data_IF_064917550819
#
_entry.id   IF_064917550819
#
_cell.length_a   1.000
_cell.length_b   1.000
_cell.length_c   1.000
_cell.angle_alpha   90.00
_cell.angle_beta   90.00
_cell.angle_gamma   90.00
#
_symmetry.space_group_name_H-M   'P 1'
#
loop_
_entity.id
_entity.type
_entity.pdbx_description
1 polymer ?
#
# COMPACT_ATOMS: atom_id res chain seq x y z
N UNK A 1 -13.11 48.23 14.64
CA UNK A 1 -12.52 47.65 15.98
C UNK A 1 -13.32 46.01 16.30
N UNK A 2 -14.38 45.79 16.61
CA UNK A 2 -15.08 44.72 16.60
C UNK A 2 -14.89 43.72 15.83
N UNK A 3 -14.93 43.92 14.60
CA UNK A 3 -14.72 42.76 13.19
C UNK A 3 -13.05 42.39 13.46
N UNK A 4 -12.28 43.20 13.83
CA UNK A 4 -11.16 42.41 14.03
C UNK A 4 -10.34 41.86 14.89
N UNK A 5 -11.55 41.55 16.18
CA UNK A 5 -10.82 41.54 17.66
C UNK A 5 -12.00 39.92 17.49
N UNK A 6 -12.75 40.27 17.05
CA UNK A 6 -13.56 38.59 16.24
C UNK A 6 -12.86 37.68 15.56
N UNK A 7 -12.20 38.35 14.81
CA UNK A 7 -11.06 37.25 13.86
C UNK A 7 -10.07 36.87 14.60
N UNK A 8 -9.65 37.60 15.56
CA UNK A 8 -8.04 37.19 16.36
C UNK A 8 -8.89 35.71 17.36
N UNK A 9 -9.98 36.02 17.81
CA UNK A 9 -10.69 34.90 18.82
C UNK A 9 -11.23 33.78 18.28
N UNK A 10 -11.55 33.57 16.58
CA UNK A 10 -11.56 32.50 16.07
C UNK A 10 -10.61 31.85 15.80
N UNK A 11 -9.37 32.79 15.14
CA UNK A 11 -7.89 32.23 14.62
C UNK A 11 -7.62 31.46 16.04
N UNK A 12 -7.69 32.22 17.22
CA UNK A 12 -6.85 31.52 18.69
C UNK A 12 -7.88 29.94 18.78
N UNK A 13 -8.95 30.06 18.98
CA UNK A 13 -9.76 29.01 18.99
C UNK A 13 -9.29 27.51 17.95
N UNK A 14 -9.23 28.22 16.85
CA UNK A 14 -8.57 27.17 15.70
C UNK A 14 -7.31 27.01 16.30
N UNK A 15 -6.21 27.16 16.35
CA UNK A 15 -4.93 27.45 16.75
C UNK A 15 -5.37 26.25 18.17
N UNK A 16 -6.13 26.67 19.29
CA UNK A 16 -5.93 25.95 20.20
C UNK A 16 -6.99 24.21 19.88
N UNK A 17 -7.78 24.44 18.81
CA UNK A 17 -8.44 23.41 18.12
C UNK A 17 -7.45 22.03 17.92
N UNK A 18 -5.99 22.46 17.09
CA UNK A 18 -5.39 21.86 16.36
C UNK A 18 -4.26 21.33 17.19
N UNK A 19 -4.03 22.16 18.18
CA UNK A 19 -2.87 21.84 19.17
C UNK A 19 -3.46 20.70 20.24
N UNK A 20 -4.73 20.49 20.70
CA UNK A 20 -5.67 19.74 21.39
C UNK A 20 -5.27 18.37 20.14
N UNK A 21 -5.83 18.58 19.26
CA UNK A 21 -5.62 17.36 17.71
C UNK A 21 -4.37 16.69 17.71
N UNK A 22 -3.52 17.53 18.03
CA UNK A 22 -2.22 16.87 17.78
C UNK A 22 -1.69 16.42 19.09
N UNK A 23 -2.05 16.73 20.33
CA UNK A 23 -1.68 15.93 21.38
C UNK A 23 -2.66 14.91 21.60
N UNK A 24 -3.38 14.95 21.35
CA UNK A 24 -4.50 13.55 21.25
C UNK A 24 -3.87 12.37 20.57
N UNK A 25 -3.34 12.72 18.99
CA UNK A 25 -2.84 11.99 17.58
C UNK A 25 -1.54 11.40 18.68
N UNK A 26 -0.32 12.54 19.35
CA UNK A 26 0.41 12.03 19.78
C UNK A 26 0.84 10.70 21.27
N UNK A 27 -0.13 11.11 21.97
CA UNK A 27 -0.97 10.57 22.90
C UNK A 27 -1.43 9.05 22.61
N UNK A 28 -2.35 9.11 21.48
CA UNK A 28 -2.60 7.73 21.03
C UNK A 28 -1.62 6.69 20.53
N UNK A 29 -0.60 7.30 19.51
CA UNK A 29 0.51 6.95 18.59
C UNK A 29 1.59 6.27 19.75
N UNK A 30 1.75 7.04 20.92
CA UNK A 30 2.59 6.86 21.96
C UNK A 30 1.57 5.30 23.02
N UNK A 31 0.75 5.23 22.73
CA UNK A 31 -0.19 4.58 23.53
C UNK A 31 -0.09 3.09 22.97
N UNK A 32 -0.09 3.09 21.78
CA UNK A 32 -0.59 1.67 20.54
C UNK A 32 1.41 1.51 20.37
N UNK A 33 2.24 2.56 19.91
CA UNK A 33 3.88 1.96 20.51
C UNK A 33 3.94 1.17 21.96
N UNK A 34 3.58 1.99 22.76
CA UNK A 34 3.94 1.30 24.18
C UNK A 34 3.26 -0.44 24.30
N UNK A 35 1.91 -0.62 23.63
CA UNK A 35 1.25 -1.97 23.42
C UNK A 35 2.10 -2.95 22.59
N UNK A 36 2.71 -2.58 21.46
CA UNK A 36 3.33 -2.87 20.39
C UNK A 36 4.59 -3.47 21.51
N UNK A 37 5.52 -2.74 21.65
CA UNK A 37 6.34 -3.25 22.13
C UNK A 37 6.18 -3.87 23.55
N UNK A 38 5.48 -4.06 24.19
CA UNK A 38 4.43 -4.95 25.12
C UNK A 38 4.44 -6.33 24.32
N UNK A 39 3.99 -6.48 23.53
CA UNK A 39 4.11 -7.85 22.62
C UNK A 39 5.12 -8.46 22.20
N UNK A 40 6.02 -7.93 21.34
CA UNK A 40 6.84 -7.68 21.16
C UNK A 40 7.99 -8.69 22.14
N UNK A 41 7.96 -7.84 23.21
CA UNK A 41 8.74 -8.73 24.23
C UNK A 41 8.37 -9.84 24.88
N UNK A 42 7.02 -10.22 25.13
CA UNK A 42 6.19 -11.61 25.17
C UNK A 42 6.65 -12.80 23.91
N UNK A 43 6.83 -12.17 22.37
CA UNK A 43 7.28 -13.07 21.68
C UNK A 43 8.62 -14.32 21.93
N UNK A 44 8.73 -15.38 21.58
CA UNK A 44 10.07 -16.07 21.53
C UNK A 44 10.77 -15.46 20.22
N UNK A 45 11.62 -15.90 19.73
CA UNK A 45 12.63 -15.37 18.72
C UNK A 45 12.07 -15.91 17.56
N UNK A 46 11.55 -17.23 17.90
CA UNK A 46 10.92 -18.06 16.58
C UNK A 46 9.77 -17.64 16.21
N UNK A 47 8.85 -17.18 16.90
CA UNK A 47 7.62 -16.57 16.35
C UNK A 47 8.13 -15.32 15.76
N UNK A 48 8.98 -14.12 16.88
CA UNK A 48 9.24 -12.93 15.38
C UNK A 48 10.06 -13.62 14.57
N UNK A 49 10.84 -14.66 13.91
CA UNK A 49 11.31 -14.65 12.78
C UNK A 49 10.20 -15.09 11.61
N UNK A 50 8.88 -16.17 12.32
CA UNK A 50 7.95 -16.92 11.65
C UNK A 50 7.03 -15.32 10.69
N UNK A 51 7.05 -14.62 11.88
CA UNK A 51 6.06 -12.99 11.26
C UNK A 51 6.93 -12.45 10.17
N UNK A 52 8.62 -12.68 9.77
CA UNK A 52 8.97 -12.23 8.94
C UNK A 52 8.97 -12.77 7.70
N UNK A 53 8.64 -14.21 7.20
CA UNK A 53 7.83 -14.38 5.66
C UNK A 53 6.89 -15.08 5.61
N UNK A 54 6.57 -15.52 4.63
CA UNK A 54 5.00 -16.17 4.18
C UNK A 54 5.23 -17.61 4.91
N UNK A 55 4.06 -18.14 5.64
CA UNK A 55 3.64 -19.10 5.92
C UNK A 55 2.93 -19.75 5.09
N UNK A 56 2.48 -19.08 4.19
CA UNK A 56 1.78 -20.10 3.09
C UNK A 56 1.49 -19.00 1.95
N UNK A 57 1.03 -19.28 0.35
CA UNK A 57 1.21 -18.77 -0.36
C UNK A 57 0.53 -16.91 -0.49
N UNK A 58 -0.56 -16.41 0.21
CA UNK A 58 -0.92 -15.46 0.92
C UNK A 58 -1.07 -15.53 1.85
N UNK A 59 -0.44 -16.11 2.85
CA UNK A 59 -0.42 -15.82 4.64
C UNK A 59 1.14 -15.54 5.20
N UNK A 60 0.97 -14.52 6.00
CA UNK A 60 2.11 -14.46 7.35
C UNK A 60 1.54 -14.86 8.66
N UNK A 61 2.59 -15.39 9.12
CA UNK A 61 2.20 -15.90 10.62
C UNK A 61 1.64 -14.87 11.32
N UNK A 62 0.94 -15.03 11.90
CA UNK A 62 0.18 -14.52 13.59
C UNK A 62 1.23 -15.25 14.68
N UNK A 63 0.69 -15.00 15.92
CA UNK A 63 1.11 -15.18 17.37
C UNK A 63 -0.36 -15.50 18.01
N UNK A 64 -1.00 -16.37 17.86
CA UNK A 64 -2.17 -17.14 18.36
C UNK A 64 -2.38 -16.60 20.08
N UNK A 65 -1.58 -17.26 20.48
CA UNK A 65 -1.13 -17.18 21.76
C UNK A 65 -1.21 -15.74 22.32
N UNK A 66 -0.74 -15.13 21.64
CA UNK A 66 -0.91 -13.17 21.68
C UNK A 66 -2.14 -12.57 21.32
N UNK A 67 -2.84 -13.46 20.93
CA UNK A 67 -4.16 -12.53 20.15
C UNK A 67 -3.75 -12.00 18.59
N UNK A 68 -2.29 -12.32 18.07
CA UNK A 68 -2.32 -11.94 16.85
C UNK A 68 -2.79 -12.89 15.71
N UNK A 69 -3.72 -12.46 14.79
CA UNK A 69 -4.35 -13.38 13.96
C UNK A 69 -3.20 -13.58 12.91
N UNK A 70 -2.97 -14.52 12.08
CA UNK A 70 -2.34 -14.89 10.73
C UNK A 70 -3.14 -13.89 9.64
N UNK A 71 -1.96 -12.84 9.10
CA UNK A 71 -2.05 -11.97 7.82
C UNK A 71 -3.02 -12.83 6.81
N UNK A 72 -3.35 -12.75 6.16
CA UNK A 72 -4.08 -12.92 4.91
C UNK A 72 -4.09 -11.97 4.06
N UNK A 73 -3.50 -12.22 2.78
CA UNK A 73 -3.39 -11.32 1.66
C UNK A 73 -4.79 -11.80 0.54
N UNK A 74 -4.80 -10.93 -0.21
CA UNK A 74 -5.69 -11.36 -1.54
C UNK A 74 -5.47 -10.40 -2.63
N UNK A 75 -4.95 -10.83 -4.23
CA UNK A 75 -4.24 -10.36 -4.90
C UNK A 75 -5.12 -9.68 -6.02
N UNK A 76 -4.89 -8.19 -6.75
CA UNK A 76 -5.62 -8.39 -7.98
C UNK A 76 -5.41 -6.73 -7.88
N UNK A 77 -4.73 -6.33 -8.84
CA UNK A 77 -5.04 -4.73 -9.45
C UNK A 77 -6.33 -4.31 -10.54
N UNK A 78 -6.96 -5.68 -10.62
CA UNK A 78 -8.06 -5.61 -11.77
C UNK A 78 -9.54 -6.34 -10.93
N UNK A 79 -9.53 -6.51 -9.49
CA UNK A 79 -10.69 -6.61 -8.74
C UNK A 79 -9.82 -8.25 -7.78
N UNK A 80 -10.40 -8.79 -6.88
CA UNK A 80 -9.96 -9.97 -6.22
C UNK A 80 -9.57 -10.52 -6.86
N UNK A 81 -8.77 -11.25 -6.43
CA UNK A 81 -8.75 -12.80 -7.86
C UNK A 81 -9.33 -13.80 -6.85
N UNK A 82 -9.20 -15.26 -7.78
CA UNK A 82 -10.09 -16.01 -7.28
C UNK A 82 -9.40 -16.75 -5.83
N UNK A 83 -9.48 -17.61 -4.82
CA UNK A 83 -8.77 -17.96 -4.09
C UNK A 83 -7.82 -19.22 -3.75
N UNK A 84 -6.76 -18.98 -4.14
CA UNK A 84 -5.42 -19.89 -4.31
C UNK A 84 -5.78 -21.10 -2.80
N UNK A 85 -5.59 -22.45 -3.52
CA UNK A 85 -4.77 -23.60 -2.78
C UNK A 85 -3.95 -22.76 -1.74
N UNK A 86 -3.86 -23.26 -0.24
CA UNK A 86 -2.93 -22.73 0.74
C UNK A 86 -1.54 -23.07 0.68
N UNK A 87 -1.34 -23.73 -0.34
CA UNK A 87 0.32 -23.92 -0.87
C UNK A 87 0.62 -24.10 -2.26
N UNK A 88 0.02 -23.23 -2.76
CA UNK A 88 0.31 -23.47 -4.55
C UNK A 88 -0.61 -22.17 -5.44
N UNK A 89 -0.63 -22.84 -6.66
CA UNK A 89 -1.24 -22.21 -7.28
C UNK A 89 -2.75 -21.94 -8.37
N UNK A 90 -3.35 -23.28 -7.49
CA UNK A 90 -4.09 -23.42 -7.98
C UNK A 90 -5.55 -23.35 -6.76
N UNK A 91 -6.65 -23.40 -8.19
CA UNK A 91 -7.76 -22.74 -7.63
C UNK A 91 -8.22 -23.39 -6.33
N UNK A 92 -8.99 -22.81 -5.56
CA UNK A 92 -9.46 -23.19 -3.56
C UNK A 92 -10.45 -24.18 -4.11
N UNK A 93 -10.93 -23.69 -5.27
CA UNK A 93 -12.51 -24.11 -5.67
C UNK A 93 -13.93 -24.08 -4.98
N UNK A 94 -13.58 -22.72 -3.92
CA UNK A 94 -14.28 -22.05 -3.00
C UNK A 94 -16.07 -21.74 -4.25
N UNK A 95 -17.29 -22.24 -3.81
CA UNK A 95 -18.00 -22.13 -4.45
C UNK A 95 -19.04 -20.75 -4.39
N UNK A 96 -18.22 -19.32 -3.36
CA UNK A 96 -18.54 -18.74 -3.36
C UNK A 96 -17.18 -17.88 -3.84
N UNK A 97 -16.67 -18.34 -4.62
CA UNK A 97 -15.64 -17.17 -5.58
C UNK A 97 -15.86 -16.47 -6.28
N UNK A 98 -17.08 -15.30 -6.38
CA UNK A 98 -17.49 -14.95 -7.58
C UNK A 98 -16.76 -13.54 -7.20
N UNK A 99 -15.92 -12.68 -7.96
CA UNK A 99 -15.71 -10.92 -7.95
C UNK A 99 -15.41 -10.21 -9.05
N UNK A 100 -15.61 -8.86 -8.63
CA UNK A 100 -15.97 -8.10 -9.96
C UNK A 100 -14.69 -8.03 -10.66
N UNK A 101 -14.65 -8.36 -11.95
CA UNK A 101 -13.43 -7.49 -12.76
C UNK A 101 -13.79 -6.24 -13.05
N UNK A 102 -12.95 -5.76 -12.67
CA UNK A 102 -12.80 -3.87 -12.52
C UNK A 102 -12.08 -3.75 -13.54
N UNK A 103 -12.22 -2.20 -14.30
CA UNK A 103 -11.78 -1.70 -15.20
C UNK A 103 -10.03 -1.72 -15.00
N UNK A 104 -9.01 -1.55 -15.96
CA UNK A 104 -7.99 -1.91 -15.56
C UNK A 104 -7.57 -0.32 -15.14
N UNK A 105 -6.07 -0.17 -14.25
CA UNK A 105 -5.47 1.01 -13.98
C UNK A 105 -5.51 2.35 -15.00
N UNK A 106 -4.89 1.52 -16.06
CA UNK A 106 -5.15 2.95 -17.28
C UNK A 106 -6.31 3.47 -17.87
N UNK A 107 -7.51 2.83 -17.56
CA UNK A 107 -8.86 3.20 -17.70
C UNK A 107 -9.40 3.88 -17.06
N UNK A 108 -8.93 3.54 -15.54
CA UNK A 108 -9.58 4.45 -14.20
C UNK A 108 -8.40 5.69 -14.25
N UNK A 109 -7.52 5.61 -15.17
CA UNK A 109 -6.62 7.09 -14.94
C UNK A 109 -6.88 8.02 -15.77
N UNK A 110 -7.64 7.51 -17.47
CA UNK A 110 -7.86 7.78 -18.40
C UNK A 110 -9.26 8.78 -18.19
N UNK A 111 -9.96 8.38 -17.00
CA UNK A 111 -10.98 9.28 -16.40
C UNK A 111 -10.64 10.43 -15.87
N UNK A 112 -9.37 10.87 -15.38
CA UNK A 112 -8.69 12.05 -14.58
C UNK A 112 -9.56 12.28 -13.56
N UNK A 113 -10.52 11.47 -13.31
CA UNK A 113 -11.18 11.58 -11.53
C UNK A 113 -10.53 10.38 -10.30
N UNK A 114 -10.22 10.96 -9.78
CA UNK A 114 -10.06 10.77 -8.43
C UNK A 114 -11.08 10.06 -7.65
N UNK A 115 -12.05 10.58 -7.55
CA UNK A 115 -13.38 9.93 -7.05
C UNK A 115 -13.44 8.35 -7.54
N UNK A 116 -12.80 8.24 -8.72
CA UNK A 116 -13.41 6.79 -9.22
C UNK A 116 -12.04 5.98 -9.03
N UNK A 117 -11.30 6.44 -8.87
CA UNK A 117 -9.80 5.81 -8.23
C UNK A 117 -10.41 5.35 -6.63
N UNK A 118 -11.08 6.10 -6.06
CA UNK A 118 -11.40 6.24 -4.52
C UNK A 118 -13.21 4.72 -4.87
N UNK A 119 -13.89 5.03 -5.06
CA UNK A 119 -15.32 3.97 -5.25
C UNK A 119 -14.40 2.15 -6.43
N UNK A 120 -13.43 2.30 -7.12
CA UNK A 120 -12.21 1.59 -7.36
C UNK A 120 -12.08 0.63 -6.35
N UNK A 121 -11.21 1.25 -5.10
CA UNK A 121 -10.42 0.99 -3.86
C UNK A 121 -11.91 0.36 -3.37
N UNK A 122 -12.53 1.54 -3.04
CA UNK A 122 -14.22 0.88 -2.40
C UNK A 122 -14.26 -0.66 -2.66
N UNK A 123 -14.66 -0.46 -3.52
CA UNK A 123 -14.82 -2.04 -4.05
C UNK A 123 -14.50 -3.24 -4.18
N UNK A 124 -13.07 -3.09 -4.38
CA UNK A 124 -11.41 -4.43 -4.00
C UNK A 124 -12.16 -4.46 -2.41
N UNK A 125 -11.84 -3.00 -1.83
CA UNK A 125 -12.01 -3.72 -0.62
C UNK A 125 -12.92 -4.34 0.03
N UNK A 126 -14.11 -4.04 0.34
CA UNK A 126 -15.27 -4.68 0.12
C UNK A 126 -15.24 -6.18 -0.03
N UNK A 127 -14.56 -6.30 -1.25
CA UNK A 127 -14.94 -7.80 -1.66
C UNK A 127 -13.46 -8.62 -1.17
N UNK A 128 -12.36 -7.92 -0.67
CA UNK A 128 -11.60 -8.34 0.35
C UNK A 128 -12.04 -8.91 1.04
N UNK A 129 -12.58 -7.98 1.93
CA UNK A 129 -13.32 -7.61 3.50
C UNK A 129 -13.92 -8.98 3.73
N UNK A 130 -14.97 -9.23 2.40
CA UNK A 130 -16.10 -10.72 2.51
C UNK A 130 -15.34 -11.35 2.56
N UNK A 131 -14.26 -12.23 2.11
CA UNK A 131 -13.40 -12.47 2.07
C UNK A 131 -12.49 -13.41 3.01
N UNK A 132 -12.70 -12.24 4.61
CA UNK A 132 -11.90 -12.36 5.40
C UNK A 132 -10.37 -12.17 4.86
N UNK A 133 -10.06 -11.15 4.15
CA UNK A 133 -8.79 -11.03 3.49
C UNK A 133 -7.94 -9.85 4.47
N UNK A 134 -7.19 -9.20 5.13
CA UNK A 134 -6.94 -8.35 5.87
C UNK A 134 -5.75 -7.36 4.91
N UNK A 135 -5.02 -7.97 3.85
CA UNK A 135 -4.16 -6.80 2.98
C UNK A 135 -4.63 -7.41 1.32
N UNK A 136 -4.78 -6.42 1.17
CA UNK A 136 -5.27 -6.07 -0.68
C UNK A 136 -3.87 -5.49 -1.05
N UNK A 137 -3.35 -6.95 -1.88
CA UNK A 137 -2.08 -6.41 -2.75
C UNK A 137 -2.33 -5.61 -3.93
N UNK A 138 -3.08 -4.14 -3.36
CA UNK A 138 -3.34 -3.47 -4.49
C UNK A 138 -3.06 -2.06 -3.91
N UNK A 139 -3.38 -1.21 -4.41
CA UNK A 139 -3.36 -0.45 -5.96
C UNK A 139 -1.79 -0.87 -6.59
N UNK A 140 -1.59 -1.32 -7.97
CA UNK A 140 -0.52 -1.04 -9.04
C UNK A 140 -0.27 -0.03 -9.22
N UNK A 141 1.11 0.84 -8.89
CA UNK A 141 0.94 1.64 -9.04
C UNK A 141 2.58 2.53 -9.84
N UNK A 142 3.14 1.57 -10.63
CA UNK A 142 4.87 1.88 -11.46
C UNK A 142 4.04 3.06 -12.50
N UNK A 143 5.17 3.31 -12.51
CA UNK A 143 5.27 4.46 -14.11
C UNK A 143 5.28 3.74 -14.81
N UNK A 144 4.02 4.34 -16.12
CA UNK A 144 4.53 3.54 -17.28
C UNK A 144 4.93 4.54 -18.37
N UNK A 145 6.73 4.00 -18.17
CA UNK A 145 7.86 4.55 -18.50
C UNK A 145 7.50 4.13 -20.19
N UNK A 146 7.82 2.59 -20.24
CA UNK A 146 8.06 1.93 -21.76
C UNK A 146 6.81 1.07 -21.58
N UNK A 147 5.80 1.44 -22.95
CA UNK A 147 4.69 1.05 -23.14
C UNK A 147 4.89 -1.03 -23.46
N UNK A 148 5.49 -0.67 -23.51
CA UNK A 148 6.17 -2.51 -24.04
C UNK A 148 6.42 -3.41 -22.29
N UNK A 149 6.03 -2.45 -21.64
CA UNK A 149 5.69 -3.02 -19.43
C UNK A 149 4.82 -4.49 -20.26
N UNK A 150 5.19 -5.73 -20.29
CA UNK A 150 3.80 -6.56 -19.90
C UNK A 150 2.20 -6.05 -18.73
N UNK A 151 3.03 -5.11 -17.79
CA UNK A 151 2.03 -5.25 -16.81
C UNK A 151 1.48 -3.51 -17.10
N UNK A 152 1.85 -2.87 -17.89
CA UNK A 152 1.70 -1.31 -17.75
C UNK A 152 -0.29 -1.26 -17.81
N UNK A 153 -1.17 -2.65 -18.37
CA UNK A 153 -2.39 -2.07 -18.12
C UNK A 153 -3.00 -2.07 -16.85
N UNK A 154 -2.03 -2.54 -15.72
CA UNK A 154 -2.58 -2.19 -14.42
C UNK A 154 -2.03 -1.61 -13.54
N UNK A 155 -1.00 -0.43 -14.47
CA UNK A 155 -0.61 0.55 -13.21
C UNK A 155 -1.16 2.17 -13.79
N UNK A 156 -1.22 2.88 -13.29
CA UNK A 156 -2.49 4.43 -13.81
C UNK A 156 -2.22 5.04 -14.61
N UNK A 157 -0.88 5.69 -15.17
CA UNK A 157 -0.07 6.32 -15.77
C UNK A 157 1.76 6.93 -15.92
N UNK A 158 1.84 7.61 -16.88
CA UNK A 158 3.62 8.15 -16.83
C UNK A 158 3.77 9.52 -16.52
N UNK A 159 2.81 9.93 -16.00
CA UNK A 159 2.33 11.40 -14.86
C UNK A 159 2.46 11.18 -13.61
N UNK A 160 3.84 11.75 -12.64
CA UNK A 160 3.51 10.64 -11.31
C UNK A 160 3.11 11.81 -10.56
N UNK A 161 2.42 12.74 -10.81
CA UNK A 161 1.09 13.81 -10.40
C UNK A 161 -0.45 12.82 -10.75
N UNK A 162 -0.19 12.68 -11.83
CA UNK A 162 -1.87 11.82 -12.04
C UNK A 162 -2.25 10.45 -10.99
N UNK A 163 -0.92 9.79 -11.45
CA UNK A 163 -0.49 8.61 -10.69
C UNK A 163 -0.54 8.78 -9.17
N UNK A 164 0.25 9.52 -8.67
CA UNK A 164 -0.37 9.82 -7.13
C UNK A 164 -1.71 10.55 -7.12
N UNK A 165 -2.07 11.33 -7.42
CA UNK A 165 -3.30 11.68 -6.92
C UNK A 165 -4.45 10.70 -6.93
N UNK A 166 -4.46 9.52 -7.86
CA UNK A 166 -5.26 8.19 -8.32
C UNK A 166 -4.54 7.45 -7.16
N UNK A 167 -3.78 7.29 -6.83
CA UNK A 167 -3.03 6.29 -5.84
C UNK A 167 -3.70 6.50 -4.14
N UNK A 168 -3.36 7.69 -4.07
CA UNK A 168 -3.90 8.51 -2.82
C UNK A 168 -5.76 7.83 -2.97
N UNK A 169 -6.35 7.85 -3.55
CA UNK A 169 -7.67 7.66 -3.26
C UNK A 169 -8.08 6.19 -3.36
N UNK A 170 -7.11 5.42 -4.49
CA UNK A 170 -7.15 4.26 -4.23
C UNK A 170 -7.24 3.53 -3.28
N UNK A 171 -6.18 3.94 -2.33
CA UNK A 171 -5.55 3.18 -0.97
C UNK A 171 -7.02 3.58 -0.04
N UNK A 172 -7.01 4.92 0.23
CA UNK A 172 -8.25 5.64 0.92
C UNK A 172 -9.31 4.59 0.93
N UNK A 173 -10.08 4.31 -0.44
CA UNK A 173 -11.26 3.10 -0.87
C UNK A 173 -10.88 2.10 -0.79
N UNK A 174 -9.54 1.08 -0.67
CA UNK A 174 -9.67 0.26 0.25
C UNK A 174 -9.46 0.31 1.70
N UNK A 175 -9.25 1.61 2.26
CA UNK A 175 -8.57 0.60 4.09
C UNK A 175 -9.49 1.63 4.63
N UNK A 176 -11.31 2.01 3.74
CA UNK A 176 -11.99 2.23 4.19
C UNK A 176 -12.83 1.28 4.72
N UNK A 177 -12.87 0.12 4.01
CA UNK A 177 -13.41 -1.61 3.98
C UNK A 177 -12.64 -2.38 4.84
N UNK A 178 -11.83 -1.32 5.78
CA UNK A 178 -10.98 -2.34 7.17
C UNK A 178 -10.00 -3.43 6.45
N UNK A 179 -9.61 -3.35 5.51
CA UNK A 179 -8.63 -4.03 4.60
C UNK A 179 -7.35 -3.01 4.10
N UNK A 180 -6.39 -3.74 5.14
CA UNK A 180 -4.98 -2.71 4.72
C UNK A 180 -4.25 -2.38 3.12
N UNK A 181 -4.27 -1.73 2.50
CA UNK A 181 -4.01 -1.53 0.69
C UNK A 181 -2.25 -1.71 1.00
N UNK A 182 -2.03 -2.60 -0.14
CA UNK A 182 -0.43 -2.81 0.10
C UNK A 182 0.03 -2.45 -1.82
N UNK A 183 0.59 -1.40 -1.97
CA UNK A 183 0.89 -0.63 -3.33
C UNK A 183 2.21 -1.06 -3.46
N UNK A 184 2.05 -1.09 -4.70
CA UNK A 184 3.32 -1.98 -5.76
C UNK A 184 3.46 -1.70 -6.85
N UNK A 185 4.41 -1.90 -7.76
CA UNK A 185 5.71 -2.52 -6.84
C UNK A 185 6.80 -1.71 -6.68
N UNK A 186 7.55 -1.83 -5.55
CA UNK A 186 8.68 -0.79 -5.45
C UNK A 186 9.78 -1.23 -5.11
N UNK A 187 10.64 -0.54 -6.20
CA UNK A 187 10.05 0.40 -7.32
C UNK A 187 10.44 -0.33 -8.69
N UNK A 188 10.26 0.68 -10.09
CA UNK A 188 10.52 0.46 -11.22
C UNK A 188 10.47 -1.09 -11.75
N UNK A 189 9.05 -1.35 -11.25
CA UNK A 189 9.02 -2.84 -12.02
C UNK A 189 8.55 -1.99 -13.61
N UNK A 190 9.42 -1.92 -14.40
CA UNK A 190 9.33 -1.69 -15.89
C UNK A 190 9.06 -2.24 -16.65
N UNK A 191 9.60 -3.84 -16.35
CA UNK A 191 9.63 -4.77 -17.41
C UNK A 191 9.44 -6.46 -16.43
N UNK A 192 8.56 -7.22 -17.61
CA UNK A 192 8.39 -8.60 -17.37
C UNK A 192 9.07 -9.56 -17.59
N UNK A 193 9.44 -9.19 -18.80
CA UNK A 193 10.57 -10.49 -19.35
C UNK A 193 11.92 -10.10 -18.10
N UNK A 194 12.31 -11.60 -17.61
CA UNK A 194 13.11 -11.58 -16.99
C UNK A 194 13.17 -10.76 -15.64
N UNK A 195 11.91 -10.25 -15.33
CA UNK A 195 11.69 -9.08 -13.76
C UNK A 195 12.35 -10.07 -12.43
N UNK A 196 12.86 -10.73 -12.42
CA UNK A 196 13.14 -11.54 -11.33
C UNK A 196 15.14 -10.98 -11.63
N UNK A 197 15.69 -10.99 -12.34
CA UNK A 197 17.19 -10.82 -12.45
C UNK A 197 17.17 -9.61 -13.05
N UNK A 198 16.61 -8.96 -13.87
CA UNK A 198 16.99 -7.83 -14.59
C UNK A 198 17.14 -6.72 -14.07
N UNK A 199 18.05 -5.62 -14.17
CA UNK A 199 18.47 -4.50 -13.61
C UNK A 199 18.24 -3.32 -14.02
N UNK A 200 17.34 -2.80 -13.29
CA UNK A 200 16.63 -1.29 -13.85
C UNK A 200 17.72 -0.16 -13.47
N UNK A 201 18.50 0.64 -14.54
CA UNK A 201 19.82 1.39 -14.08
C UNK A 201 19.02 3.03 -14.47
N UNK A 202 18.81 3.49 -13.07
CA UNK A 202 18.09 4.34 -13.52
C UNK A 202 18.92 5.50 -11.94
N UNK A 203 18.89 6.61 -12.58
CA UNK A 203 20.10 7.86 -11.67
C UNK A 203 19.06 8.41 -10.74
N UNK A 204 19.51 8.55 -9.69
CA UNK A 204 18.82 9.45 -8.44
C UNK A 204 18.06 10.09 -8.56
N UNK A 205 17.66 11.10 -9.39
CA UNK A 205 17.11 12.13 -9.68
C UNK A 205 15.88 11.78 -10.56
N UNK A 206 15.90 10.52 -11.33
CA UNK A 206 15.19 10.21 -11.80
C UNK A 206 14.09 9.24 -10.92
N UNK A 207 14.76 8.77 -10.26
CA UNK A 207 14.02 8.13 -9.15
C UNK A 207 13.17 9.12 -7.94
N UNK A 208 13.55 10.10 -7.56
CA UNK A 208 13.12 10.60 -6.90
C UNK A 208 11.69 11.90 -7.50
N UNK A 209 12.11 12.35 -8.90
CA UNK A 209 10.98 12.83 -9.51
C UNK A 209 10.18 12.20 -10.52
N UNK A 210 10.44 11.24 -10.73
CA UNK A 210 9.51 10.08 -11.04
C UNK A 210 8.83 8.90 -10.88
N UNK A 211 9.91 7.96 -10.19
CA UNK A 211 9.71 6.69 -9.68
C UNK A 211 9.30 6.99 -8.14
N UNK A 212 8.92 7.67 -7.22
CA UNK A 212 9.50 7.26 -6.26
C UNK A 212 7.58 8.28 -6.11
N UNK A 213 7.20 9.46 -6.47
CA UNK A 213 6.60 10.66 -5.97
C UNK A 213 4.97 9.30 -5.74
N UNK A 214 4.48 8.68 -6.76
CA UNK A 214 3.30 8.02 -6.09
C UNK A 214 3.01 7.13 -4.77
N UNK A 215 4.61 6.70 -4.78
CA UNK A 215 4.74 5.58 -3.98
C UNK A 215 4.83 7.09 -2.32
N UNK A 216 5.70 7.37 -2.18
CA UNK A 216 5.28 8.94 -1.53
C UNK A 216 4.12 9.17 -1.21
N UNK A 217 3.39 9.78 -2.10
CA UNK A 217 1.99 10.34 -1.75
C UNK A 217 1.34 9.20 -1.04
N UNK A 218 1.11 8.08 -1.58
CA UNK A 218 0.63 6.73 -1.18
C UNK A 218 0.53 6.47 0.13
N UNK A 219 1.76 6.74 0.90
CA UNK A 219 2.46 6.33 1.99
C UNK A 219 1.83 7.75 3.10
N UNK A 220 2.59 8.83 2.65
CA UNK A 220 2.12 10.46 3.92
C UNK A 220 0.72 11.13 3.42
N UNK A 221 -0.03 10.56 2.17
CA UNK A 221 -1.14 11.02 2.28
C UNK A 221 -2.75 10.25 2.27
N UNK A 222 -2.34 9.20 1.14
CA UNK A 222 -3.10 7.58 1.22
C UNK A 222 -2.98 7.01 2.83
N UNK A 223 -2.20 7.27 3.53
CA UNK A 223 -2.35 6.18 4.65
C UNK A 223 -1.44 5.02 4.35
N UNK A 224 -0.95 4.50 3.55
CA UNK A 224 -1.33 3.22 2.94
C UNK A 224 -0.24 2.27 4.38
N UNK A 225 -0.51 0.83 4.31
CA UNK A 225 -0.57 0.28 5.74
C UNK A 225 0.93 -0.82 5.23
N UNK A 226 1.11 -1.31 3.99
CA UNK A 226 1.70 -1.93 3.65
C UNK A 226 2.67 -0.96 2.45
N UNK A 227 3.37 -1.79 1.80
CA UNK A 227 4.35 -1.62 0.56
C UNK A 227 4.71 -3.04 0.11
N UNK A 228 4.65 -3.04 -1.48
CA UNK A 228 5.30 -4.76 -1.47
C UNK A 228 6.56 -4.05 -2.84
N UNK A 229 7.86 -4.85 -2.20
CA UNK A 229 8.83 -4.55 -2.79
C UNK A 229 8.98 -5.13 -4.52
N UNK A 230 9.30 -4.53 -5.45
CA UNK A 230 9.66 -5.12 -6.82
C UNK A 230 10.13 -6.26 -6.88
N UNK A 231 10.90 -7.07 -7.67
CA UNK A 231 11.25 -8.09 -7.82
C UNK A 231 12.66 -7.64 -8.60
N UNK A 232 12.69 -7.02 -9.56
CA UNK A 232 13.83 -6.60 -10.45
C UNK A 232 14.61 -6.04 -9.22
N UNK A 233 16.39 -5.88 -9.63
CA UNK A 233 17.08 -4.79 -9.29
C UNK A 233 16.97 -3.49 -9.90
N UNK A 234 17.38 -2.75 -8.98
CA UNK A 234 17.98 -0.84 -9.29
C UNK A 234 19.22 -1.28 -8.16
N UNK A 235 19.86 -0.49 -9.74
CA UNK A 235 21.25 -0.11 -9.82
C UNK A 235 22.31 -1.19 -8.79
N UNK A 236 22.19 -2.59 -9.49
CA UNK A 236 23.16 -3.49 -8.97
C UNK A 236 22.32 -4.31 -7.67
N UNK A 237 21.18 -3.69 -7.34
CA UNK A 237 20.83 -4.68 -5.54
C UNK A 237 19.01 -4.57 -6.28
N UNK A 238 18.88 -6.01 -5.38
CA UNK A 238 17.40 -6.66 -5.78
C UNK A 238 16.45 -5.42 -4.63
N UNK A 239 15.14 -5.17 -5.36
CA UNK A 239 14.56 -4.27 -4.47
C UNK A 239 14.14 -4.43 -2.97
N UNK A 240 14.49 -6.46 -2.53
CA UNK A 240 13.93 -6.15 -1.56
C UNK A 240 14.90 -6.79 -0.48
N UNK A 241 16.46 -6.17 -0.97
CA UNK A 241 17.15 -6.05 0.15
C UNK A 241 18.18 -4.33 -0.02
N UNK A 242 17.78 -3.74 -1.10
CA UNK A 242 18.05 -2.66 -1.64
C UNK A 242 18.00 -1.25 0.17
N UNK A 243 19.38 -1.41 0.58
CA UNK A 243 19.73 -0.31 1.79
C UNK A 243 19.01 0.78 1.28
N UNK A 244 19.51 1.23 -0.21
CA UNK A 244 18.71 3.07 -0.48
C UNK A 244 17.57 2.93 -0.32
N UNK A 245 16.62 1.86 -0.70
CA UNK A 245 15.44 1.72 -1.28
C UNK A 245 14.68 2.09 0.42
N UNK A 246 15.25 0.72 0.91
CA UNK A 246 14.42 0.41 2.20
C UNK A 246 14.55 1.32 3.27
N UNK A 247 15.65 1.67 3.33
CA UNK A 247 16.37 2.20 4.49
C UNK A 247 16.28 3.98 4.48
N UNK A 248 16.82 4.07 3.49
CA UNK A 248 17.76 5.90 2.89
C UNK A 248 15.83 6.64 2.33
N UNK A 249 15.65 5.77 1.60
CA UNK A 249 14.42 6.41 1.09
C UNK A 249 12.75 5.93 1.70
N UNK A 250 12.95 5.10 2.22
CA UNK A 250 11.06 4.51 3.27
C UNK A 250 11.05 4.90 4.80
N UNK A 251 12.31 4.98 5.35
CA UNK A 251 12.60 5.13 6.78
C UNK A 251 12.76 6.55 7.03
N UNK A 252 13.49 7.18 6.33
CA UNK A 252 14.65 8.48 6.59
C UNK A 252 13.79 9.59 5.77
#
# INVERSE_FOLDING_TARGET
>A
MKMMFMKYIIACAILFFLVDQASAQNKQETALETKINSIIKKMTLDEKIAMLHGSATFYSAGVPRLGIPELSYDDGPLGVRREEERFGWNSANWTTDSATFLPNGSAIAATWNPEMAHKYGVVMGEEANARNKIIMLAPGMNICRVPLCGRTYEYYSEDPYLNSQLAIQAVKGIQSQHVAACVKHFAANNQEVNRAVINEVIDERALREIYFPAFKAAIEQGNAYAIMSAYNKINGYWCSENNFLLTKVLKN
#
